data_IF_344805214316
#
_entry.id   IF_344805214316
#
_cell.length_a   1.000
_cell.length_b   1.000
_cell.length_c   1.000
_cell.angle_alpha   90.00
_cell.angle_beta   90.00
_cell.angle_gamma   90.00
#
_symmetry.space_group_name_H-M   'P 1'
#
loop_
_entity.id
_entity.type
_entity.pdbx_description
1 polymer ?
#
# COMPACT_ATOMS: atom_id res chain seq x y z
N UNK A 1 80.27 -84.40 4.61
CA UNK A 1 81.51 -84.61 4.89
C UNK A 1 82.14 -83.35 6.05
N UNK A 2 82.46 -83.92 7.24
CA UNK A 2 83.88 -83.71 8.07
C UNK A 2 84.30 -82.23 8.52
N UNK A 3 83.94 -82.39 9.61
CA UNK A 3 84.99 -82.63 10.55
C UNK A 3 85.50 -81.20 11.34
N UNK A 4 86.10 -81.24 12.26
CA UNK A 4 86.24 -81.46 13.22
C UNK A 4 86.54 -80.55 14.74
N UNK A 5 86.27 -80.57 15.51
CA UNK A 5 86.76 -80.59 16.71
C UNK A 5 87.90 -79.48 17.06
N UNK A 6 87.18 -79.21 18.17
CA UNK A 6 88.49 -79.46 19.85
C UNK A 6 89.00 -77.98 19.87
N UNK A 7 88.46 -77.30 20.97
CA UNK A 7 89.18 -76.60 21.44
C UNK A 7 88.60 -75.25 22.78
N UNK A 8 87.81 -76.46 23.43
CA UNK A 8 88.47 -77.58 24.81
C UNK A 8 88.71 -76.67 25.96
N UNK A 9 88.25 -76.49 27.04
CA UNK A 9 88.48 -76.28 28.05
C UNK A 9 89.50 -75.70 28.82
N UNK A 10 90.33 -75.29 28.00
CA UNK A 10 91.51 -74.22 28.90
C UNK A 10 90.74 -72.88 29.48
N UNK A 11 90.07 -72.03 28.42
CA UNK A 11 89.34 -70.74 28.85
C UNK A 11 88.30 -70.70 29.65
N UNK A 12 87.24 -71.63 30.18
CA UNK A 12 86.94 -71.87 31.60
C UNK A 12 87.31 -71.77 32.65
N UNK A 13 88.65 -72.09 33.04
CA UNK A 13 89.47 -71.90 34.03
C UNK A 13 89.86 -70.70 34.52
N UNK A 14 90.96 -69.98 33.42
CA UNK A 14 90.95 -68.52 33.55
C UNK A 14 89.82 -67.85 34.19
N UNK A 15 88.76 -67.98 33.84
CA UNK A 15 87.89 -67.29 34.01
C UNK A 15 87.32 -67.07 35.65
N UNK A 16 87.09 -68.59 36.12
CA UNK A 16 87.66 -68.74 37.57
C UNK A 16 87.97 -68.36 38.71
N UNK A 17 89.13 -67.48 38.20
CA UNK A 17 90.35 -67.22 38.43
C UNK A 17 90.80 -65.41 39.18
N UNK A 18 89.18 -64.88 39.13
CA UNK A 18 89.04 -63.16 39.23
C UNK A 18 87.63 -63.23 39.50
N UNK A 19 87.12 -63.33 40.66
CA UNK A 19 86.00 -63.69 40.94
C UNK A 19 85.11 -61.95 41.35
N UNK A 20 86.69 -61.05 41.34
CA UNK A 20 86.58 -59.63 41.49
C UNK A 20 86.36 -59.06 40.19
N UNK A 21 86.84 -59.54 39.24
CA UNK A 21 86.42 -58.82 38.02
C UNK A 21 85.42 -59.31 37.58
N UNK A 22 85.08 -60.56 37.70
CA UNK A 22 83.58 -60.78 37.09
C UNK A 22 82.49 -59.72 38.01
N UNK A 23 82.67 -59.45 38.66
CA UNK A 23 82.01 -58.76 39.72
C UNK A 23 81.63 -57.22 39.64
N UNK A 24 82.84 -56.94 38.70
CA UNK A 24 82.50 -55.04 38.51
C UNK A 24 82.12 -54.99 37.26
N UNK A 25 82.44 -56.18 36.33
CA UNK A 25 81.94 -55.97 35.17
C UNK A 25 80.36 -56.24 35.28
N UNK A 26 80.08 -56.98 35.51
CA UNK A 26 78.62 -57.00 36.01
C UNK A 26 78.09 -55.55 36.92
N UNK A 27 78.56 -55.02 37.73
CA UNK A 27 78.19 -53.69 38.22
C UNK A 27 78.57 -52.50 37.00
N UNK A 28 79.44 -52.47 36.07
CA UNK A 28 79.31 -51.70 35.07
C UNK A 28 78.48 -51.99 34.03
N UNK A 29 78.21 -53.41 33.64
CA UNK A 29 77.21 -53.65 33.05
C UNK A 29 75.45 -53.66 33.18
N UNK A 30 75.37 -53.13 34.04
CA UNK A 30 74.11 -52.94 35.57
C UNK A 30 74.21 -51.65 35.48
N UNK A 31 75.37 -50.40 35.41
CA UNK A 31 75.36 -49.29 35.44
C UNK A 31 75.52 -48.52 34.11
N UNK A 32 75.70 -49.21 33.04
CA UNK A 32 75.26 -49.15 31.55
C UNK A 32 74.16 -49.27 31.35
N UNK A 33 73.34 -50.15 31.64
CA UNK A 33 72.20 -50.19 31.38
C UNK A 33 70.85 -49.24 32.17
N UNK A 34 71.30 -48.88 33.21
CA UNK A 34 70.91 -47.92 34.28
C UNK A 34 71.13 -46.59 33.21
N UNK A 35 72.29 -46.12 32.98
CA UNK A 35 72.62 -45.23 32.47
C UNK A 35 71.55 -44.92 30.89
N UNK A 36 71.69 -46.22 30.02
CA UNK A 36 71.12 -46.13 28.62
C UNK A 36 69.33 -45.78 28.79
N UNK A 37 69.15 -46.57 30.13
CA UNK A 37 67.46 -46.45 30.64
C UNK A 37 67.24 -45.06 31.18
N UNK A 38 67.91 -44.36 31.80
CA UNK A 38 68.09 -43.17 31.87
C UNK A 38 68.20 -42.07 30.94
N UNK A 39 68.65 -42.24 30.00
CA UNK A 39 68.91 -41.42 29.05
C UNK A 39 67.75 -41.72 27.66
N UNK A 40 66.80 -42.69 27.51
CA UNK A 40 65.84 -43.10 27.25
C UNK A 40 64.76 -42.60 27.69
N UNK A 41 64.78 -42.74 28.86
CA UNK A 41 63.47 -41.84 29.92
C UNK A 41 63.70 -40.26 29.51
N UNK A 42 64.80 -39.80 29.55
CA UNK A 42 65.07 -38.43 29.27
C UNK A 42 64.76 -37.71 27.68
N UNK A 43 65.06 -38.77 26.73
CA UNK A 43 64.75 -38.88 25.64
C UNK A 43 63.00 -38.83 25.48
N UNK A 44 62.42 -39.86 25.77
CA UNK A 44 60.78 -39.46 26.00
C UNK A 44 60.15 -38.34 26.87
N UNK A 45 60.71 -37.79 27.92
CA UNK A 45 60.43 -36.65 28.91
C UNK A 45 60.78 -35.37 27.60
N UNK A 46 61.60 -35.62 26.85
CA UNK A 46 61.75 -34.29 25.80
C UNK A 46 60.61 -34.39 24.46
N UNK A 47 60.23 -35.63 24.44
CA UNK A 47 59.77 -35.73 23.24
C UNK A 47 58.37 -35.28 24.05
N UNK A 48 57.71 -35.57 25.16
CA UNK A 48 56.57 -35.61 25.38
C UNK A 48 56.35 -34.52 26.02
N UNK A 49 57.52 -33.60 26.54
CA UNK A 49 57.55 -31.54 26.72
C UNK A 49 57.41 -30.98 25.65
N UNK A 50 58.02 -31.28 24.42
CA UNK A 50 58.15 -30.97 22.76
C UNK A 50 56.67 -30.94 22.26
N UNK A 51 55.93 -32.37 22.51
CA UNK A 51 54.39 -33.00 22.23
C UNK A 51 53.15 -31.89 23.32
N UNK A 52 53.65 -31.33 23.78
CA UNK A 52 52.91 -30.47 25.09
C UNK A 52 52.76 -29.01 25.14
N UNK A 53 54.24 -28.73 24.39
CA UNK A 53 54.37 -27.51 23.55
C UNK A 53 54.04 -27.26 22.44
N UNK A 54 53.68 -27.86 21.82
CA UNK A 54 52.46 -27.59 19.93
C UNK A 54 51.46 -27.91 20.51
N UNK A 55 51.12 -28.83 21.56
CA UNK A 55 49.42 -28.86 21.64
C UNK A 55 48.95 -27.52 22.46
N UNK A 56 49.70 -27.11 23.36
CA UNK A 56 49.29 -25.61 23.89
C UNK A 56 49.53 -24.36 22.79
N UNK A 57 50.84 -24.47 21.83
CA UNK A 57 50.86 -23.82 20.59
C UNK A 57 49.61 -23.58 19.40
N UNK A 58 48.88 -24.97 19.26
CA UNK A 58 47.75 -24.90 18.22
C UNK A 58 46.43 -24.60 19.36
N UNK A 59 46.36 -25.19 20.81
CA UNK A 59 45.10 -24.17 21.12
C UNK A 59 45.17 -22.95 21.26
N UNK A 60 45.92 -22.39 21.60
CA UNK A 60 46.77 -20.74 21.63
C UNK A 60 45.79 -20.19 20.28
N UNK A 61 46.80 -20.36 18.94
CA UNK A 61 45.89 -20.25 17.86
C UNK A 61 44.77 -20.62 17.57
N UNK A 62 44.15 -21.71 18.00
CA UNK A 62 42.45 -22.00 17.87
C UNK A 62 41.40 -20.83 18.55
N UNK A 63 42.29 -20.56 19.88
CA UNK A 63 41.49 -19.51 20.67
C UNK A 63 41.65 -18.18 19.97
N UNK A 64 42.34 -17.89 19.43
CA UNK A 64 42.61 -16.73 18.80
C UNK A 64 41.64 -16.28 17.60
N UNK A 65 41.78 -17.79 16.68
CA UNK A 65 41.39 -17.63 15.51
C UNK A 65 39.34 -17.63 15.92
N UNK A 66 39.33 -18.47 17.12
CA UNK A 66 37.74 -18.31 17.94
C UNK A 66 36.98 -16.80 18.01
N UNK A 67 38.17 -16.36 18.64
CA UNK A 67 37.92 -14.62 19.06
C UNK A 67 38.25 -14.10 17.96
N UNK A 68 38.59 -13.96 16.67
CA UNK A 68 38.54 -13.21 15.66
C UNK A 68 37.68 -13.45 15.34
N UNK A 69 36.77 -14.91 14.99
CA UNK A 69 35.59 -15.26 14.16
C UNK A 69 34.32 -14.81 14.90
N UNK A 70 34.28 -14.47 16.24
CA UNK A 70 33.62 -13.94 16.95
C UNK A 70 33.34 -12.69 16.98
N UNK A 71 34.68 -12.45 17.06
CA UNK A 71 34.35 -10.51 16.73
C UNK A 71 33.86 -10.04 15.30
N UNK A 72 34.14 -11.08 14.10
CA UNK A 72 33.66 -10.31 12.73
C UNK A 72 31.95 -10.66 12.93
N UNK A 73 31.56 -11.61 13.36
CA UNK A 73 29.77 -12.60 13.39
C UNK A 73 29.43 -10.67 14.28
N UNK A 74 29.78 -10.04 15.52
CA UNK A 74 29.14 -9.39 16.45
C UNK A 74 29.56 -8.20 15.84
N UNK A 75 30.25 -7.57 14.60
CA UNK A 75 30.33 -6.43 13.38
C UNK A 75 29.12 -6.89 12.59
N UNK A 76 29.21 -8.36 11.62
CA UNK A 76 28.68 -8.26 10.52
C UNK A 76 27.23 -7.80 11.10
N UNK A 77 26.54 -8.38 12.82
CA UNK A 77 25.48 -8.00 13.35
C UNK A 77 24.79 -6.85 13.11
N UNK A 78 25.74 -6.31 13.89
CA UNK A 78 25.72 -4.72 13.99
C UNK A 78 25.47 -3.82 13.00
N UNK A 79 26.79 -4.58 11.42
CA UNK A 79 25.94 -3.68 10.63
C UNK A 79 24.79 -3.92 9.75
N UNK A 80 24.42 -5.25 9.99
CA UNK A 80 23.08 -5.62 9.44
C UNK A 80 21.91 -4.97 10.18
N UNK A 81 22.15 -5.03 11.77
CA UNK A 81 21.19 -3.87 12.41
C UNK A 81 20.89 -2.30 11.61
N UNK A 82 21.98 -1.89 11.82
CA UNK A 82 22.54 -0.70 11.09
C UNK A 82 21.76 -0.45 9.72
N UNK A 83 21.91 -1.16 8.61
CA UNK A 83 21.38 -1.41 7.66
C UNK A 83 19.53 -1.53 8.05
N UNK A 84 19.11 -2.49 8.58
CA UNK A 84 17.54 -2.55 8.59
C UNK A 84 16.96 -1.44 9.13
N UNK A 85 17.59 -0.66 10.22
CA UNK A 85 17.36 0.47 10.97
C UNK A 85 17.49 1.66 9.86
N UNK A 86 18.58 1.75 9.36
CA UNK A 86 18.37 2.81 7.31
C UNK A 86 17.36 2.69 6.80
N UNK A 87 17.07 1.10 6.54
CA UNK A 87 15.71 1.44 5.80
C UNK A 87 14.77 1.60 6.82
N UNK A 88 14.51 1.04 7.88
CA UNK A 88 12.89 1.68 8.44
C UNK A 88 12.83 3.00 8.31
N UNK A 89 13.61 4.19 8.41
CA UNK A 89 13.99 5.47 8.84
C UNK A 89 13.80 6.18 6.99
N UNK A 90 14.14 5.16 5.70
CA UNK A 90 14.00 5.55 4.77
C UNK A 90 12.55 5.07 4.34
N UNK A 91 12.06 3.79 4.85
CA UNK A 91 10.55 4.13 4.40
C UNK A 91 9.41 4.84 4.99
N UNK A 92 10.18 5.50 6.21
CA UNK A 92 9.27 6.45 7.19
C UNK A 92 9.17 7.58 6.23
N UNK A 93 10.07 8.07 5.84
CA UNK A 93 10.67 9.33 5.15
C UNK A 93 9.79 9.47 3.36
N UNK A 94 10.15 8.39 3.23
CA UNK A 94 9.04 7.54 1.56
C UNK A 94 7.73 8.11 1.60
N UNK A 95 6.87 7.86 3.08
CA UNK A 95 5.55 7.51 3.45
C UNK A 95 5.67 9.10 3.75
N UNK A 96 6.19 9.65 4.35
CA UNK A 96 5.98 11.44 4.54
C UNK A 96 5.80 12.46 3.08
N UNK A 97 6.97 11.60 2.32
CA UNK A 97 7.17 12.70 1.36
C UNK A 97 6.17 11.81 0.30
N UNK A 98 5.06 11.32 0.24
CA UNK A 98 3.91 10.41 -0.30
C UNK A 98 3.08 11.31 -0.07
N UNK A 99 2.93 11.41 1.71
CA UNK A 99 1.77 12.47 2.44
C UNK A 99 1.81 14.08 1.74
N UNK A 100 2.68 14.15 1.88
CA UNK A 100 3.41 15.59 1.71
C UNK A 100 3.19 16.27 0.01
N UNK A 101 3.64 14.81 -0.67
CA UNK A 101 3.34 15.03 -1.96
C UNK A 101 1.51 15.23 -2.25
N UNK A 102 0.74 14.63 -1.80
CA UNK A 102 -0.74 14.17 -1.74
C UNK A 102 -1.16 15.52 -1.36
N UNK A 103 -0.73 16.35 -0.33
CA UNK A 103 -1.69 17.47 0.17
C UNK A 103 -0.59 18.25 -0.75
N UNK A 104 0.12 18.44 -1.05
CA UNK A 104 0.99 19.73 -2.09
C UNK A 104 0.29 19.70 -3.75
N UNK A 105 -0.27 18.24 -3.92
CA UNK A 105 -1.21 18.37 -4.69
C UNK A 105 -2.76 18.90 -4.84
N UNK A 106 -3.34 18.32 -3.60
CA UNK A 106 -4.51 19.20 -3.16
C UNK A 106 -4.33 20.29 -2.66
N UNK A 107 -3.44 20.54 -2.32
CA UNK A 107 -3.44 22.29 -2.16
C UNK A 107 -3.37 23.02 -3.79
N UNK A 108 -2.50 22.86 -4.53
CA UNK A 108 -2.37 23.25 -5.50
C UNK A 108 -3.55 22.53 -6.55
N UNK A 109 -4.13 21.58 -6.67
CA UNK A 109 -5.61 21.85 -7.31
C UNK A 109 -6.78 22.89 -6.63
N UNK A 110 -6.60 23.26 -5.42
CA UNK A 110 -7.30 23.92 -4.97
C UNK A 110 -6.99 25.64 -5.53
N UNK A 111 -5.88 25.69 -5.34
CA UNK A 111 -5.42 27.17 -5.83
C UNK A 111 -5.50 27.12 -7.70
N UNK A 112 -5.42 26.07 -8.05
CA UNK A 112 -5.56 26.21 -9.45
C UNK A 112 -7.55 26.21 -10.11
N UNK A 113 -8.22 25.73 -8.93
CA UNK A 113 -9.63 25.36 -9.01
C UNK A 113 -10.17 26.76 -8.45
N UNK A 114 -9.44 27.51 -7.67
CA UNK A 114 -10.00 29.40 -6.98
C UNK A 114 -9.09 29.83 -8.08
N UNK A 115 -8.16 29.64 -8.89
CA UNK A 115 -7.75 30.46 -9.97
C UNK A 115 -8.80 30.40 -11.46
N UNK A 116 -9.25 29.51 -11.03
CA UNK A 116 -10.22 28.38 -13.02
C UNK A 116 -11.97 29.78 -12.05
N UNK A 117 -12.37 29.50 -11.11
CA UNK A 117 -12.86 30.06 -10.40
C UNK A 117 -12.98 31.36 -10.39
N UNK A 118 -12.39 32.15 -10.17
CA UNK A 118 -11.95 33.29 -9.88
C UNK A 118 -12.33 33.98 -11.61
N UNK A 119 -11.94 33.42 -12.63
CA UNK A 119 -11.76 33.49 -14.32
C UNK A 119 -13.25 32.96 -14.67
N UNK A 120 -13.77 31.89 -14.23
CA UNK A 120 -15.05 31.39 -14.92
C UNK A 120 -16.09 32.72 -14.22
N UNK A 121 -16.30 33.24 -13.38
CA UNK A 121 -16.76 33.94 -12.25
C UNK A 121 -16.94 35.17 -13.64
N UNK A 122 -15.42 35.94 -13.88
CA UNK A 122 -15.49 36.50 -14.54
C UNK A 122 -16.25 36.68 -15.80
N UNK A 123 -16.09 35.23 -16.52
CA UNK A 123 -16.27 35.47 -18.26
C UNK A 123 -18.05 34.62 -17.90
N UNK A 124 -18.59 34.44 -16.95
CA UNK A 124 -20.04 34.20 -16.98
C UNK A 124 -20.81 35.35 -16.08
N UNK A 125 -20.36 35.81 -15.26
CA UNK A 125 -21.29 37.41 -14.99
C UNK A 125 -20.77 38.28 -15.85
N UNK A 126 -20.24 38.51 -16.37
CA UNK A 126 -20.06 39.63 -17.43
C UNK A 126 -21.12 39.36 -18.69
N UNK A 127 -21.06 37.95 -19.31
CA UNK A 127 -22.52 38.24 -20.13
C UNK A 127 -23.94 38.22 -19.86
N UNK A 128 -24.11 37.51 -18.18
CA UNK A 128 -25.09 37.96 -17.10
C UNK A 128 -25.21 39.33 -16.85
N UNK A 129 -24.37 40.23 -16.85
CA UNK A 129 -24.75 41.65 -16.24
C UNK A 129 -25.05 42.74 -17.85
N UNK A 130 -24.49 42.13 -18.79
CA UNK A 130 -24.65 42.92 -20.11
C UNK A 130 -26.34 42.41 -20.52
N UNK A 131 -26.53 40.92 -19.98
CA UNK A 131 -27.92 40.58 -20.16
C UNK A 131 -29.01 41.11 -19.23
N UNK A 132 -28.45 41.76 -18.72
CA UNK A 132 -29.49 42.47 -17.28
C UNK A 132 -29.78 43.75 -17.80
N UNK A 133 -28.84 44.35 -18.64
CA UNK A 133 -29.61 45.75 -19.46
C UNK A 133 -30.87 45.46 -20.42
N UNK A 134 -30.47 44.10 -21.34
CA UNK A 134 -31.71 43.51 -21.85
C UNK A 134 -32.52 43.48 -21.88
N UNK A 135 -33.51 43.52 -20.69
CA UNK A 135 -35.03 43.19 -20.10
C UNK A 135 -35.12 42.11 -19.59
N UNK A 136 -34.20 41.21 -19.13
CA UNK A 136 -34.17 39.27 -18.62
C UNK A 136 -33.57 39.73 -17.33
N UNK A 137 -33.82 40.53 -16.18
CA UNK A 137 -33.20 40.94 -15.15
C UNK A 137 -33.18 39.58 -13.94
N UNK A 138 -34.39 39.38 -14.33
CA UNK A 138 -35.08 38.21 -13.20
C UNK A 138 -34.44 37.17 -13.24
N UNK A 139 -34.29 36.51 -14.38
CA UNK A 139 -33.89 35.01 -14.59
C UNK A 139 -32.57 35.15 -14.62
N UNK A 140 -31.58 35.78 -14.75
CA UNK A 140 -30.08 35.82 -14.63
C UNK A 140 -29.47 36.25 -13.59
N UNK A 141 -30.50 37.13 -12.32
CA UNK A 141 -29.93 37.62 -11.07
C UNK A 141 -30.58 36.06 -10.08
N UNK A 142 -31.34 35.22 -10.57
CA UNK A 142 -31.57 34.34 -10.19
C UNK A 142 -30.51 32.97 -10.18
N UNK A 143 -30.01 33.07 -11.78
CA UNK A 143 -29.22 31.99 -12.05
C UNK A 143 -27.72 32.65 -11.41
N UNK A 144 -27.48 33.31 -11.17
CA UNK A 144 -26.64 34.11 -10.19
C UNK A 144 -26.03 33.37 -9.05
N UNK A 145 -27.57 33.50 -8.08
CA UNK A 145 -27.85 33.40 -6.70
C UNK A 145 -27.54 32.02 -6.73
N UNK A 146 -28.30 31.13 -7.64
CA UNK A 146 -28.01 29.81 -7.89
C UNK A 146 -26.88 29.27 -7.98
N UNK A 147 -25.65 29.94 -9.03
CA UNK A 147 -24.37 29.84 -8.93
C UNK A 147 -23.40 29.70 -7.84
N UNK A 148 -24.03 30.92 -6.93
CA UNK A 148 -23.18 31.13 -5.38
C UNK A 148 -23.70 30.01 -4.51
N UNK A 149 -25.12 29.70 -4.57
CA UNK A 149 -25.22 28.74 -3.52
C UNK A 149 -24.55 27.31 -3.77
N UNK A 150 -24.56 26.91 -5.05
CA UNK A 150 -23.72 25.79 -5.82
C UNK A 150 -21.86 25.90 -5.40
N UNK A 151 -21.55 27.09 -5.28
CA UNK A 151 -20.55 27.28 -5.45
C UNK A 151 -19.95 26.82 -3.94
N UNK A 152 -20.93 27.88 -2.70
CA UNK A 152 -20.78 27.32 -0.99
C UNK A 152 -20.64 26.04 -1.03
N UNK A 153 -21.67 25.44 -1.83
CA UNK A 153 -21.71 23.61 -1.34
C UNK A 153 -21.21 22.69 -1.76
N UNK A 154 -20.07 23.34 -3.08
CA UNK A 154 -19.03 22.07 -4.03
C UNK A 154 -17.94 22.26 -3.14
N UNK A 155 -17.31 23.55 -2.50
CA UNK A 155 -16.47 24.20 -1.69
C UNK A 155 -16.46 23.51 -0.12
N UNK A 156 -17.72 23.56 1.05
CA UNK A 156 -17.71 23.60 1.63
C UNK A 156 -17.50 21.39 1.65
N UNK A 157 -17.89 20.71 0.49
CA UNK A 157 -18.17 19.20 0.38
C UNK A 157 -16.97 19.11 0.64
N UNK A 158 -15.81 20.08 -0.65
CA UNK A 158 -14.32 19.60 -0.61
C UNK A 158 -13.32 19.86 0.07
N UNK A 159 -14.09 20.67 0.94
CA UNK A 159 -12.89 21.23 2.01
C UNK A 159 -13.63 20.18 3.41
N UNK A 160 -13.98 19.38 3.37
CA UNK A 160 -14.20 18.59 4.04
C UNK A 160 -14.45 17.09 3.88
N UNK A 161 -13.86 16.95 2.34
CA UNK A 161 -13.63 15.85 1.43
C UNK A 161 -13.30 14.20 1.76
N UNK A 162 -12.32 13.99 2.79
CA UNK A 162 -11.85 13.28 3.72
C UNK A 162 -12.67 12.31 4.63
N UNK A 163 -14.03 13.58 5.26
CA UNK A 163 -14.93 12.97 6.12
C UNK A 163 -15.95 12.35 5.28
N UNK A 164 -16.18 11.48 6.35
CA UNK A 164 -17.38 10.10 5.75
C UNK A 164 -18.72 10.67 6.24
N UNK A 165 -19.82 10.53 5.75
CA UNK A 165 -21.39 10.89 6.41
C UNK A 165 -21.18 10.00 7.13
N UNK A 166 -22.44 9.80 8.14
CA UNK A 166 -22.76 8.97 9.15
C UNK A 166 -23.79 8.25 8.32
N UNK A 167 -23.40 6.81 7.78
CA UNK A 167 -23.94 5.91 7.46
C UNK A 167 -25.04 5.12 8.65
N UNK A 168 -25.97 4.84 7.97
CA UNK A 168 -27.51 3.93 8.82
C UNK A 168 -28.20 3.19 8.23
N UNK A 169 -28.32 1.90 8.29
CA UNK A 169 -29.27 0.69 7.93
C UNK A 169 -30.49 1.24 7.24
N UNK A 170 -31.02 1.42 6.16
CA UNK A 170 -32.74 2.16 5.42
C UNK A 170 -32.96 1.47 4.34
N UNK A 171 -34.44 1.24 4.32
CA UNK A 171 -34.80 0.87 3.05
C UNK A 171 -34.70 1.65 2.12
N UNK A 172 -34.03 1.28 1.02
CA UNK A 172 -33.49 1.74 -0.30
C UNK A 172 -35.09 2.22 -1.07
N UNK A 173 -36.33 1.10 -0.86
CA UNK A 173 -37.16 1.07 -2.10
C UNK A 173 -38.64 2.26 -1.49
N UNK A 174 -38.30 2.51 -0.44
CA UNK A 174 -38.96 3.70 0.27
C UNK A 174 -38.24 5.39 -0.24
N UNK A 175 -36.98 5.15 0.10
CA UNK A 175 -36.02 6.26 -0.85
C UNK A 175 -36.65 6.22 -1.67
N UNK A 176 -36.35 5.71 -2.77
CA UNK A 176 -36.78 5.62 -3.73
C UNK A 176 -37.66 5.74 -4.73
N UNK A 177 -39.13 5.41 -3.84
CA UNK A 177 -39.94 5.88 -4.53
C UNK A 177 -40.75 7.19 -4.01
N UNK A 178 -39.98 7.66 -2.86
CA UNK A 178 -40.16 9.43 -2.90
C UNK A 178 -39.68 10.00 -3.63
N UNK A 179 -38.51 10.10 -3.81
CA UNK A 179 -36.90 10.57 -5.11
C UNK A 179 -37.87 10.28 -6.33
N UNK A 180 -38.58 9.23 -6.90
CA UNK A 180 -39.18 9.39 -7.70
C UNK A 180 -40.39 10.33 -7.74
N UNK A 181 -41.24 10.14 -6.85
CA UNK A 181 -42.30 11.03 -6.87
C UNK A 181 -42.05 12.37 -6.75
N UNK A 182 -40.90 12.95 -6.25
CA UNK A 182 -40.40 14.30 -6.65
C UNK A 182 -40.14 14.94 -7.44
N UNK A 183 -39.18 13.74 -8.26
CA UNK A 183 -38.78 14.02 -9.84
C UNK A 183 -39.65 14.20 -10.78
N UNK A 184 -40.81 13.28 -10.68
CA UNK A 184 -41.90 13.21 -11.34
C UNK A 184 -42.57 14.11 -11.60
N UNK A 185 -42.79 15.62 -11.09
CA UNK A 185 -43.25 17.11 -10.60
C UNK A 185 -42.13 17.74 -12.19
N UNK A 186 -41.25 17.40 -12.37
CA UNK A 186 -40.27 18.17 -13.28
C UNK A 186 -40.31 17.26 -14.54
N UNK A 187 -41.00 16.37 -14.69
CA UNK A 187 -41.07 15.35 -16.00
C UNK A 187 -42.43 15.96 -16.99
N UNK A 188 -41.84 16.30 -18.40
CA UNK A 188 -42.83 16.29 -19.77
C UNK A 188 -43.50 15.13 -19.72
N UNK A 189 -44.90 15.82 -20.32
CA UNK A 189 -46.28 14.98 -19.93
C UNK A 189 -45.75 13.28 -21.12
N UNK A 190 -44.85 13.66 -21.77
CA UNK A 190 -44.46 12.30 -22.79
C UNK A 190 -43.44 11.40 -22.15
N UNK A 191 -43.04 11.30 -20.77
CA UNK A 191 -41.89 10.72 -20.71
C UNK A 191 -42.70 10.11 -19.10
N UNK A 192 -42.03 8.75 -19.31
CA UNK A 192 -42.73 7.44 -18.84
C UNK A 192 -41.93 7.41 -17.31
N UNK A 193 -42.14 7.57 -16.19
CA UNK A 193 -41.37 6.80 -15.03
C UNK A 193 -41.42 5.64 -14.66
N UNK A 194 -40.09 4.91 -14.54
CA UNK A 194 -40.09 3.99 -14.11
C UNK A 194 -38.98 3.25 -13.06
N UNK A 195 -39.44 2.57 -12.14
CA UNK A 195 -38.84 2.29 -10.91
C UNK A 195 -38.51 0.70 -10.76
N UNK A 196 -37.35 0.53 -10.74
CA UNK A 196 -37.12 -0.89 -10.18
C UNK A 196 -36.12 -1.01 -8.94
N UNK A 197 -36.63 -1.40 -7.91
CA UNK A 197 -35.99 -1.06 -6.86
C UNK A 197 -36.54 -2.10 -6.00
N UNK A 198 -35.57 -3.24 -5.83
CA UNK A 198 -35.78 -4.40 -4.42
C UNK A 198 -36.47 -4.18 -3.21
N UNK A 199 -37.17 -4.47 -2.32
CA UNK A 199 -37.37 -3.76 -0.91
C UNK A 199 -35.89 -4.90 -0.53
N UNK A 200 -34.85 -3.75 -0.17
CA UNK A 200 -33.61 -3.92 0.60
C UNK A 200 -33.41 -3.21 1.16
N UNK A 201 -32.51 -3.46 2.58
CA UNK A 201 -31.76 -2.56 3.24
C UNK A 201 -30.32 -2.61 2.67
N UNK A 202 -29.81 -1.09 2.93
CA UNK A 202 -28.37 -0.57 2.80
C UNK A 202 -28.21 0.30 3.73
N UNK A 203 -26.65 -0.02 4.01
CA UNK A 203 -26.06 1.09 4.72
C UNK A 203 -25.67 1.82 4.33
N UNK A 204 -26.18 3.41 3.94
CA UNK A 204 -26.18 4.47 3.38
C UNK A 204 -26.27 5.86 4.40
N UNK A 205 -26.56 7.14 3.69
CA UNK A 205 -26.76 8.48 3.96
C UNK A 205 -28.22 8.67 3.21
N UNK A 206 -29.43 8.98 4.14
CA UNK A 206 -30.39 9.61 3.24
C UNK A 206 -30.38 10.58 2.61
N UNK A 207 -30.19 11.91 3.30
CA UNK A 207 -30.29 12.53 2.76
C UNK A 207 -29.09 12.95 1.57
N UNK A 208 -28.04 12.48 1.77
CA UNK A 208 -26.60 12.55 0.42
C UNK A 208 -27.37 11.60 -0.71
N UNK A 209 -27.77 10.20 -0.25
CA UNK A 209 -28.04 9.77 -1.54
C UNK A 209 -29.65 10.21 -2.05
N UNK A 210 -30.45 10.53 -1.57
CA UNK A 210 -31.42 11.28 -2.15
C UNK A 210 -30.98 12.49 -2.96
N UNK A 211 -30.43 13.60 -2.16
CA UNK A 211 -29.54 14.44 -3.33
C UNK A 211 -28.98 14.55 -4.39
N UNK A 212 -28.19 13.06 -4.57
CA UNK A 212 -27.35 12.50 -5.67
C UNK A 212 -28.54 11.96 -6.74
N UNK A 213 -29.48 10.84 -6.12
CA UNK A 213 -30.52 10.44 -7.10
C UNK A 213 -31.62 12.02 -7.51
N UNK A 214 -32.19 12.81 -7.19
CA UNK A 214 -32.95 13.70 -7.17
C UNK A 214 -32.48 14.36 -8.87
N UNK A 215 -30.75 15.02 -8.37
CA UNK A 215 -29.82 15.71 -8.95
C UNK A 215 -29.88 14.75 -10.78
N UNK A 216 -29.73 13.50 -10.27
CA UNK A 216 -29.63 12.75 -11.94
C UNK A 216 -31.14 12.64 -12.22
N UNK A 217 -32.08 12.38 -11.49
CA UNK A 217 -32.92 11.99 -12.39
C UNK A 217 -33.68 13.78 -12.64
N UNK A 218 -33.35 14.96 -11.96
CA UNK A 218 -33.59 16.07 -12.70
C UNK A 218 -33.08 16.33 -13.94
N UNK A 219 -31.69 15.97 -14.21
CA UNK A 219 -30.91 15.93 -15.46
C UNK A 219 -31.17 15.22 -16.63
N UNK A 220 -32.08 13.90 -16.04
CA UNK A 220 -32.69 13.04 -17.03
C UNK A 220 -34.17 13.93 -17.56
N UNK A 221 -34.54 14.87 -16.65
CA UNK A 221 -36.26 15.16 -16.75
C UNK A 221 -35.59 16.03 -18.15
N UNK A 222 -34.45 17.15 -17.36
CA UNK A 222 -33.73 18.15 -18.42
C UNK A 222 -34.06 17.77 -19.35
N UNK A 223 -33.22 16.44 -20.17
CA UNK A 223 -32.92 16.00 -21.38
C UNK A 223 -33.19 14.73 -21.81
N UNK A 224 -34.97 14.75 -21.56
CA UNK A 224 -35.44 13.59 -22.16
C UNK A 224 -37.25 14.52 -22.71
N UNK A 225 -37.00 14.89 -24.00
CA UNK A 225 -38.54 15.44 -24.27
C UNK A 225 -39.91 14.29 -24.48
N UNK A 226 -39.50 13.04 -24.66
CA UNK A 226 -40.91 11.88 -24.66
C UNK A 226 -39.31 10.43 -24.42
N UNK A 227 -40.14 9.61 -23.68
CA UNK A 227 -39.73 8.67 -23.71
C UNK A 227 -39.56 7.75 -22.61
N UNK A 228 -38.85 7.50 -21.92
CA UNK A 228 -38.80 7.17 -20.16
C UNK A 228 -37.28 7.19 -19.34
N UNK A 229 -37.35 7.38 -18.08
CA UNK A 229 -36.47 7.91 -17.07
C UNK A 229 -36.73 6.69 -16.31
N UNK A 230 -35.63 5.37 -16.13
CA UNK A 230 -35.72 5.01 -15.18
C UNK A 230 -34.95 4.81 -14.27
N UNK A 231 -35.42 4.23 -12.89
CA UNK A 231 -34.39 4.55 -11.58
C UNK A 231 -34.14 2.73 -11.00
N UNK A 232 -33.06 2.47 -11.18
CA UNK A 232 -32.83 0.94 -10.81
C UNK A 232 -31.94 0.85 -9.85
N UNK A 233 -31.78 -0.36 -8.81
CA UNK A 233 -31.14 -0.48 -7.92
C UNK A 233 -30.74 -2.24 -8.66
N UNK A 234 -29.40 -2.24 -8.35
CA UNK A 234 -28.99 -3.92 -8.76
C UNK A 234 -27.77 -4.48 -7.57
N UNK A 235 -27.99 -5.07 -6.82
CA UNK A 235 -27.19 -6.23 -5.65
C UNK A 235 -26.17 -6.22 -6.46
N UNK A 236 -24.70 -5.95 -6.05
CA UNK A 236 -23.78 -6.29 -6.74
C UNK A 236 -22.80 -7.84 -5.91
N UNK A 237 -22.88 -6.92 -4.81
CA UNK A 237 -22.03 -8.17 -3.75
C UNK A 237 -22.95 -8.26 -2.40
N UNK A 238 -22.09 -9.30 -1.20
CA UNK A 238 -22.85 -8.81 -0.12
C UNK A 238 -22.32 -6.99 0.42
N UNK A 239 -21.53 -6.69 -0.53
CA UNK A 239 -20.80 -5.50 0.47
C UNK A 239 -20.95 -4.20 -0.73
N UNK A 240 -21.60 -4.42 -1.76
CA UNK A 240 -21.77 -3.33 -2.81
C UNK A 240 -23.38 -3.12 -3.40
N UNK A 241 -24.11 -2.45 -3.97
CA UNK A 241 -24.92 -2.18 -4.75
C UNK A 241 -24.98 -1.01 -5.36
N UNK A 242 -25.55 -1.18 -6.57
CA UNK A 242 -25.64 0.11 -7.49
C UNK A 242 -27.03 0.63 -7.97
N UNK A 243 -27.45 1.93 -7.99
CA UNK A 243 -28.06 2.98 -8.14
C UNK A 243 -27.99 3.62 -9.72
N UNK A 244 -29.21 3.13 -10.69
CA UNK A 244 -28.61 3.50 -12.04
C UNK A 244 -30.05 4.45 -12.57
N UNK A 245 -29.64 5.37 -13.14
CA UNK A 245 -30.57 6.35 -13.53
C UNK A 245 -30.08 6.30 -14.92
N UNK A 246 -31.19 6.22 -15.85
CA UNK A 246 -31.01 5.70 -17.16
C UNK A 246 -32.30 6.98 -17.79
N UNK A 247 -32.09 7.47 -18.92
CA UNK A 247 -33.02 7.98 -19.92
C UNK A 247 -32.76 7.76 -21.19
N UNK A 248 -34.15 8.24 -22.38
CA UNK A 248 -34.22 7.92 -23.18
C UNK A 248 -34.04 9.14 -23.87
N UNK A 249 -33.38 10.55 -23.38
CA UNK A 249 -33.13 11.41 -24.09
C UNK A 249 -32.01 11.69 -25.22
N UNK A 250 -31.19 13.28 -25.48
CA UNK A 250 -30.71 13.23 -26.53
C UNK A 250 -29.18 12.86 -26.25
N UNK A 251 -28.99 11.81 -24.72
CA UNK A 251 -27.25 11.27 -24.18
C UNK A 251 -26.26 12.87 -24.55
N UNK A 252 -25.28 11.95 -24.19
CA UNK A 252 -24.01 13.12 -24.25
C UNK A 252 -23.18 13.18 -25.16
N UNK A 253 -22.74 13.78 -26.18
CA UNK A 253 -21.67 13.87 -27.08
C UNK A 253 -20.22 13.32 -26.05
N UNK A 254 -19.38 12.43 -27.30
CA UNK A 254 -18.40 12.23 -26.30
C UNK A 254 -17.37 12.57 -26.51
N UNK A 255 -17.07 14.03 -27.42
CA UNK A 255 -16.42 14.78 -26.92
C UNK A 255 -16.64 15.55 -25.28
N UNK A 256 -17.61 15.75 -24.86
CA UNK A 256 -18.00 16.27 -23.30
C UNK A 256 -17.92 14.94 -22.67
N UNK A 257 -17.94 14.03 -22.39
CA UNK A 257 -17.72 12.93 -21.58
C UNK A 257 -16.64 12.91 -20.45
N UNK A 258 -15.54 13.30 -21.05
CA UNK A 258 -14.10 13.42 -20.32
C UNK A 258 -14.00 14.21 -19.31
N UNK A 259 -14.73 15.52 -19.37
CA UNK A 259 -15.26 16.71 -18.42
C UNK A 259 -16.23 16.65 -17.66
N UNK A 260 -16.98 15.98 -17.68
CA UNK A 260 -18.46 15.75 -16.96
C UNK A 260 -18.33 16.11 -15.25
N UNK A 261 -17.08 15.68 -14.86
CA UNK A 261 -17.59 15.72 -13.69
C UNK A 261 -16.18 16.31 -13.15
N UNK A 262 -15.34 17.41 -14.28
CA UNK A 262 -14.69 18.55 -13.81
C UNK A 262 -15.49 19.62 -12.84
N UNK A 263 -15.09 20.39 -12.39
CA UNK A 263 -16.16 21.33 -12.04
C UNK A 263 -16.03 22.76 -12.90
N UNK A 264 -16.83 23.13 -13.46
CA UNK A 264 -16.59 24.61 -14.28
C UNK A 264 -16.86 23.62 -15.66
N UNK A 265 -16.56 22.98 -16.09
CA UNK A 265 -16.48 22.20 -17.58
C UNK A 265 -17.54 22.81 -18.10
N UNK A 266 -17.43 23.33 -19.07
CA UNK A 266 -18.61 23.91 -20.28
C UNK A 266 -19.49 24.55 -20.15
N UNK A 267 -19.23 25.71 -19.49
CA UNK A 267 -20.82 26.36 -19.02
C UNK A 267 -20.58 28.09 -19.74
N UNK A 268 -21.53 28.08 -20.68
CA UNK A 268 -21.59 29.24 -21.67
C UNK A 268 -22.95 29.71 -20.94
N UNK A 269 -23.90 29.43 -20.31
CA UNK A 269 -24.99 30.10 -20.65
C UNK A 269 -25.73 30.12 -19.04
N UNK A 270 -24.96 30.60 -17.96
CA UNK A 270 -25.85 30.45 -16.61
C UNK A 270 -27.06 29.97 -16.55
N UNK A 271 -28.10 30.39 -17.23
CA UNK A 271 -29.49 30.08 -17.33
C UNK A 271 -29.93 28.32 -17.37
N UNK A 272 -29.17 27.67 -18.08
CA UNK A 272 -28.28 26.48 -18.38
C UNK A 272 -28.25 25.47 -17.83
N UNK A 273 -27.60 25.81 -16.84
CA UNK A 273 -26.36 25.54 -15.68
C UNK A 273 -25.32 25.76 -15.53
N UNK A 274 -24.67 25.48 -13.99
CA UNK A 274 -23.06 26.08 -13.82
C UNK A 274 -22.04 25.50 -13.82
N UNK A 275 -22.42 23.64 -14.21
CA UNK A 275 -21.52 22.95 -14.56
C UNK A 275 -20.63 22.58 -13.09
N UNK A 276 -21.26 22.93 -11.78
CA UNK A 276 -21.06 22.26 -10.70
C UNK A 276 -22.01 21.22 -10.10
N UNK A 277 -22.94 20.68 -10.63
CA UNK A 277 -23.86 19.48 -10.10
C UNK A 277 -23.18 18.10 -10.31
N UNK A 278 -22.65 17.71 -11.20
CA UNK A 278 -21.69 16.46 -11.59
C UNK A 278 -21.00 15.79 -10.88
N UNK A 279 -20.09 17.12 -10.63
CA UNK A 279 -19.10 17.40 -9.61
C UNK A 279 -19.21 17.28 -8.57
N UNK A 280 -20.35 18.16 -7.74
CA UNK A 280 -20.79 18.22 -6.56
C UNK A 280 -21.61 16.46 -6.29
N UNK A 281 -21.92 15.83 -7.40
CA UNK A 281 -22.77 14.45 -6.65
C UNK A 281 -21.42 13.37 -6.44
N UNK A 282 -20.50 13.84 -7.15
CA UNK A 282 -19.58 12.66 -7.30
C UNK A 282 -18.80 13.10 -5.89
N UNK A 283 -18.21 14.50 -5.21
CA UNK A 283 -18.26 14.40 -4.37
C UNK A 283 -18.75 14.15 -3.13
N UNK A 284 -20.34 13.81 -3.23
CA UNK A 284 -21.28 13.38 -2.36
C UNK A 284 -20.88 11.91 -2.44
N UNK A 285 -20.55 11.58 -3.85
CA UNK A 285 -20.90 9.80 -4.00
C UNK A 285 -19.26 9.37 -3.21
N UNK A 286 -18.25 10.23 -3.28
CA UNK A 286 -17.33 9.99 -2.64
C UNK A 286 -16.93 10.14 -0.95
N UNK A 287 -17.90 11.09 -0.29
CA UNK A 287 -18.17 11.23 1.09
C UNK A 287 -18.83 10.07 1.42
N UNK A 288 -20.03 9.26 0.42
CA UNK A 288 -20.70 8.01 0.92
C UNK A 288 -20.12 6.34 0.86
N UNK A 289 -18.63 6.52 0.14
CA UNK A 289 -17.58 5.49 0.03
C UNK A 289 -18.13 4.39 -1.32
N UNK A 290 -18.66 5.35 -2.24
CA UNK A 290 -19.02 5.21 -3.47
C UNK A 290 -18.35 6.02 -4.73
N UNK A 291 -18.91 5.72 -5.75
CA UNK A 291 -18.67 5.87 -6.89
C UNK A 291 -19.31 6.52 -7.79
N UNK A 292 -19.39 7.83 -8.93
CA UNK A 292 -20.53 8.28 -9.82
C UNK A 292 -19.98 7.86 -10.86
N UNK A 293 -20.65 7.34 -12.18
CA UNK A 293 -19.52 7.30 -13.24
C UNK A 293 -20.79 7.37 -14.35
N UNK A 294 -20.61 7.45 -15.58
CA UNK A 294 -21.60 7.98 -17.32
C UNK A 294 -20.83 6.12 -17.64
N UNK A 295 -22.44 5.58 -18.03
CA UNK A 295 -22.11 3.90 -18.65
C UNK A 295 -21.84 4.61 -20.06
N UNK A 296 -20.36 4.87 -20.60
CA UNK A 296 -20.25 4.77 -21.64
C UNK A 296 -20.73 4.12 -23.12
N UNK A 297 -20.89 2.59 -22.62
CA UNK A 297 -21.58 1.28 -23.41
C UNK A 297 -22.79 1.81 -23.78
N UNK A 298 -23.60 2.82 -22.70
CA UNK A 298 -24.94 2.99 -23.12
C UNK A 298 -25.34 4.42 -24.15
N UNK A 299 -25.99 3.79 -25.11
CA UNK A 299 -25.95 4.69 -26.59
C UNK A 299 -27.65 5.23 -27.15
N UNK A 300 -28.81 4.41 -26.17
CA UNK A 300 -30.27 5.13 -26.28
C UNK A 300 -30.72 6.46 -25.41
N UNK A 301 -29.45 6.83 -24.78
CA UNK A 301 -30.03 8.37 -23.99
C UNK A 301 -28.71 8.32 -22.82
N UNK A 302 -28.73 8.46 -21.79
CA UNK A 302 -27.63 9.02 -20.81
C UNK A 302 -27.95 7.74 -19.84
N UNK A 303 -27.05 7.30 -19.23
CA UNK A 303 -27.03 6.49 -17.98
C UNK A 303 -25.97 6.53 -17.27
N UNK A 304 -26.45 7.04 -15.84
CA UNK A 304 -25.76 7.24 -14.73
C UNK A 304 -25.79 5.95 -13.93
N UNK A 305 -24.39 5.45 -13.06
CA UNK A 305 -24.36 4.56 -12.19
C UNK A 305 -23.78 5.12 -11.19
N UNK A 306 -24.17 4.89 -9.69
CA UNK A 306 -23.88 5.19 -8.33
C UNK A 306 -23.78 4.04 -7.74
N UNK A 307 -22.38 3.69 -7.66
CA UNK A 307 -22.17 2.31 -6.61
C UNK A 307 -21.77 2.57 -5.77
N UNK A 308 -21.92 2.63 -4.15
CA UNK A 308 -21.74 2.62 -3.23
C UNK A 308 -21.25 1.15 -2.36
N UNK A 309 -20.31 1.27 -1.66
CA UNK A 309 -19.66 0.12 -1.02
C UNK A 309 -19.97 0.49 0.60
N UNK A 310 -20.66 -0.82 1.16
CA UNK A 310 -20.80 -0.95 2.68
C UNK A 310 -19.68 -1.59 3.40
#
# INVERSE_FOLDING_TARGET
>A
MLSGHVGTSKNRQEFLAYPCIGKTLYQLQDSIKAVKAAQELKSLQDEYAASQNTLTEKESKISTQKGIITFLCILAAALAGGLLFFIGIMLKNIRQIKKLKKSLSIANGNNEMKSKFINNIGEQITPSLEAIEGGNVKKHVQALKDLMTHIQTYMALESTREERYEMKDMNISTLCENVMNKAKESFKPDVVASLNVPRVNVRTNAEALENILLYLLGNAALHTESGKITLEFKKRSAHSGQFIVTDTGCGIPEEKRFALFKPFAEVQDLTKGDGLGLPTCALIAYKLNGTLRLDDEYKKGTRFILELHS
#
